data_IF_525902042416
#
_entry.id   IF_525902042416
#
_cell.length_a   1.000
_cell.length_b   1.000
_cell.length_c   1.000
_cell.angle_alpha   90.00
_cell.angle_beta   90.00
_cell.angle_gamma   90.00
#
_symmetry.space_group_name_H-M   'P 1'
#
loop_
_entity.id
_entity.type
_entity.pdbx_description
1 polymer ?
#
# COMPACT_ATOMS: atom_id res chain seq x y z
N UNK A 1 25.74 -5.46 -15.26
CA UNK A 1 25.53 -6.92 -14.85
C UNK A 1 24.93 -7.26 -13.48
N UNK A 2 24.16 -8.17 -13.16
CA UNK A 2 23.39 -8.47 -11.85
C UNK A 2 24.47 -9.28 -11.28
N UNK A 3 24.69 -8.76 -9.76
CA UNK A 3 25.54 -9.37 -8.84
C UNK A 3 24.67 -11.24 -8.04
N UNK A 4 25.94 -12.22 -8.38
CA UNK A 4 25.29 -13.36 -7.78
C UNK A 4 24.75 -13.27 -7.19
N UNK A 5 24.61 -12.53 -6.37
CA UNK A 5 23.74 -12.31 -4.72
C UNK A 5 22.42 -12.36 -5.45
N UNK A 6 22.00 -11.99 -6.21
CA UNK A 6 20.56 -11.60 -6.60
C UNK A 6 19.91 -13.02 -7.40
N UNK A 7 20.85 -13.73 -7.85
CA UNK A 7 20.21 -15.10 -8.22
C UNK A 7 19.88 -16.53 -7.45
N UNK A 8 20.60 -15.71 -6.12
CA UNK A 8 20.48 -17.11 -4.50
C UNK A 8 18.87 -16.94 -4.25
N UNK A 9 18.09 -16.41 -4.76
CA UNK A 9 16.76 -16.44 -4.12
C UNK A 9 15.94 -17.19 -4.83
N UNK A 10 15.86 -17.27 -6.61
CA UNK A 10 15.46 -17.91 -7.46
C UNK A 10 15.60 -18.63 -7.37
N UNK A 11 15.08 -20.26 -7.40
CA UNK A 11 15.62 -21.30 -8.03
C UNK A 11 14.74 -21.55 -9.43
N UNK A 12 15.55 -21.70 -10.60
CA UNK A 12 15.06 -22.38 -12.20
C UNK A 12 14.37 -23.21 -12.02
N UNK A 13 12.71 -22.94 -12.41
CA UNK A 13 11.66 -23.81 -12.41
C UNK A 13 10.21 -22.83 -12.34
N UNK A 14 9.00 -23.21 -11.84
CA UNK A 14 7.63 -22.68 -11.99
C UNK A 14 7.90 -21.70 -11.10
N UNK A 15 7.15 -20.74 -11.12
CA UNK A 15 7.33 -19.63 -9.96
C UNK A 15 5.92 -18.83 -9.99
N UNK A 16 5.45 -19.00 -9.12
CA UNK A 16 3.68 -18.42 -8.38
C UNK A 16 3.93 -17.11 -9.36
N UNK A 17 2.53 -16.50 -9.39
CA UNK A 17 2.16 -15.08 -9.82
C UNK A 17 2.85 -14.12 -8.84
N UNK A 18 2.50 -14.11 -7.52
CA UNK A 18 3.06 -13.51 -5.70
C UNK A 18 4.79 -13.66 -5.99
N UNK A 19 5.80 -14.81 -6.09
CA UNK A 19 7.03 -14.86 -6.57
C UNK A 19 7.34 -14.65 -7.47
N UNK A 20 6.90 -13.96 -9.18
CA UNK A 20 7.29 -12.94 -9.86
C UNK A 20 7.48 -11.71 -9.71
N UNK A 21 5.72 -11.40 -9.33
CA UNK A 21 5.92 -9.72 -8.53
C UNK A 21 6.80 -9.29 -7.99
N UNK A 22 7.04 -10.16 -6.72
CA UNK A 22 8.18 -9.72 -5.60
C UNK A 22 9.32 -9.34 -6.79
N UNK A 23 9.39 -10.62 -7.47
CA UNK A 23 10.79 -10.84 -7.91
C UNK A 23 11.12 -9.59 -8.68
N UNK A 24 10.19 -9.47 -10.17
CA UNK A 24 10.29 -8.45 -10.69
C UNK A 24 10.23 -7.20 -10.33
N UNK A 25 9.11 -7.05 -9.34
CA UNK A 25 8.99 -5.78 -8.81
C UNK A 25 10.07 -5.37 -8.18
N UNK A 26 10.24 -5.77 -7.22
CA UNK A 26 11.68 -5.21 -6.07
C UNK A 26 13.40 -6.09 -6.83
N UNK A 27 13.20 -7.00 -6.90
CA UNK A 27 14.90 -7.29 -7.14
C UNK A 27 15.07 -7.40 -8.89
N UNK A 28 14.32 -6.58 -9.16
CA UNK A 28 14.53 -6.17 -10.74
C UNK A 28 14.42 -4.63 -10.84
N UNK A 29 13.29 -4.66 -10.73
CA UNK A 29 12.65 -2.69 -11.31
C UNK A 29 13.42 -2.03 -10.54
N UNK A 30 13.19 -2.20 -8.98
CA UNK A 30 13.83 -0.93 -7.98
C UNK A 30 15.62 -1.52 -7.93
N UNK A 31 15.89 -2.02 -8.26
CA UNK A 31 17.44 -2.58 -8.18
C UNK A 31 18.20 -1.60 -9.67
N UNK A 32 16.99 -1.09 -10.80
CA UNK A 32 17.41 -0.53 -11.94
C UNK A 32 17.24 0.94 -11.66
N UNK A 33 16.08 1.27 -10.73
CA UNK A 33 16.08 2.86 -10.41
C UNK A 33 15.05 2.44 -8.75
N UNK A 34 15.11 2.72 -8.08
CA UNK A 34 14.75 2.80 -5.93
C UNK A 34 13.32 3.23 -6.34
N UNK A 35 13.20 4.49 -7.04
CA UNK A 35 11.99 5.15 -6.83
C UNK A 35 10.78 5.31 -7.71
N UNK A 36 10.83 3.99 -8.76
CA UNK A 36 10.67 3.72 -9.79
C UNK A 36 9.11 3.50 -10.09
N UNK A 37 8.62 2.99 -9.11
CA UNK A 37 6.49 2.79 -8.49
C UNK A 37 6.88 4.30 -7.82
N UNK A 38 6.60 5.04 -6.49
CA UNK A 38 6.53 6.18 -6.44
C UNK A 38 6.57 7.18 -7.18
N UNK A 39 7.82 7.44 -7.86
CA UNK A 39 7.89 8.47 -9.00
C UNK A 39 6.90 8.48 -10.44
N UNK A 40 6.38 7.38 -10.14
CA UNK A 40 5.60 6.74 -11.80
C UNK A 40 3.80 7.24 -10.80
N UNK A 41 3.73 6.76 -9.61
CA UNK A 41 2.56 6.95 -8.87
C UNK A 41 2.45 8.10 -8.58
N UNK A 42 3.40 9.33 -8.72
CA UNK A 42 3.33 10.89 -7.89
C UNK A 42 2.69 11.59 -9.06
N UNK A 43 3.77 11.14 -10.20
CA UNK A 43 3.23 11.54 -11.35
C UNK A 43 2.10 11.72 -11.73
N UNK A 44 1.55 10.54 -11.92
CA UNK A 44 0.35 10.49 -12.14
C UNK A 44 -0.94 10.56 -11.19
N UNK A 45 -0.93 10.73 -10.14
CA UNK A 45 -1.59 11.36 -8.86
C UNK A 45 -1.58 13.24 -9.32
N UNK A 46 -0.52 13.79 -9.71
CA UNK A 46 -0.50 15.33 -10.15
C UNK A 46 -0.88 15.65 -11.31
N UNK A 47 -0.95 14.12 -12.44
CA UNK A 47 -1.47 15.01 -13.82
C UNK A 47 -3.05 14.40 -13.48
N UNK A 48 -3.62 13.90 -12.81
CA UNK A 48 -4.95 14.05 -12.75
C UNK A 48 -5.40 14.74 -11.77
N UNK A 49 -4.52 14.88 -11.06
CA UNK A 49 -5.47 16.62 -10.07
C UNK A 49 -6.82 15.52 -9.60
N UNK A 50 -6.76 14.22 -8.77
CA UNK A 50 -8.06 13.57 -7.71
C UNK A 50 -8.48 14.42 -6.56
N UNK A 51 -9.25 14.92 -6.13
CA UNK A 51 -9.81 15.07 -5.06
C UNK A 51 -9.47 14.27 -3.93
N UNK A 52 -9.36 13.25 -4.05
CA UNK A 52 -8.58 12.11 -3.18
C UNK A 52 -7.79 10.76 -3.69
N UNK A 53 -6.55 10.33 -3.25
CA UNK A 53 -5.58 9.84 -3.94
C UNK A 53 -5.38 8.70 -2.66
N UNK A 54 -5.61 6.78 -3.00
CA UNK A 54 -5.88 6.17 -2.05
C UNK A 54 -4.56 5.38 -2.58
N UNK A 55 -3.32 5.20 -1.47
CA UNK A 55 -2.62 4.28 -2.25
C UNK A 55 -2.63 3.03 -0.89
N UNK A 56 -2.88 1.57 -1.13
CA UNK A 56 -2.90 0.60 -0.44
C UNK A 56 -1.77 -0.19 -0.07
N UNK A 57 -0.85 -0.12 -1.32
CA UNK A 57 -0.02 -1.30 -1.21
C UNK A 57 1.61 -0.52 -0.58
N UNK A 58 2.05 0.38 0.02
CA UNK A 58 3.27 1.61 0.65
C UNK A 58 3.79 0.47 1.00
N UNK A 59 5.01 -0.02 0.85
CA UNK A 59 5.44 -0.94 1.39
C UNK A 59 7.33 -0.34 1.75
N UNK A 60 7.80 0.22 0.90
CA UNK A 60 8.71 1.00 1.62
C UNK A 60 9.04 2.18 2.17
N UNK A 61 10.55 2.55 2.67
CA UNK A 61 10.54 3.77 3.76
C UNK A 61 10.43 4.72 2.45
N UNK A 62 11.16 4.86 1.63
CA UNK A 62 11.33 5.80 0.19
C UNK A 62 9.60 6.52 -0.41
N UNK A 63 8.67 4.98 -0.56
CA UNK A 63 7.70 5.26 -0.70
C UNK A 63 6.55 6.02 0.29
N UNK A 64 7.14 5.90 1.26
CA UNK A 64 6.47 6.74 2.43
C UNK A 64 6.55 8.04 2.60
N UNK A 65 7.59 8.74 2.28
CA UNK A 65 8.55 9.62 2.44
C UNK A 65 8.39 10.49 1.83
N UNK A 66 8.38 9.68 -0.06
CA UNK A 66 7.55 10.54 -1.03
C UNK A 66 5.92 10.93 -1.63
N UNK A 67 5.16 10.27 -0.56
CA UNK A 67 4.04 10.57 -0.20
C UNK A 67 3.79 11.45 0.64
N UNK A 68 4.24 11.83 1.79
CA UNK A 68 4.15 12.74 2.81
C UNK A 68 5.03 14.09 2.24
N UNK A 69 6.24 13.84 1.55
CA UNK A 69 6.73 15.30 0.57
C UNK A 69 5.80 15.45 -0.40
N UNK A 70 5.15 15.11 -1.08
CA UNK A 70 3.76 15.21 -2.29
C UNK A 70 2.60 15.85 -1.05
N UNK A 71 2.85 16.16 -0.01
CA UNK A 71 1.22 16.55 1.11
C UNK A 71 0.36 15.72 1.85
N UNK A 72 0.82 14.14 1.20
CA UNK A 72 0.07 13.03 1.66
C UNK A 72 0.16 12.56 3.25
N UNK A 73 -0.49 11.45 3.68
CA UNK A 73 -0.45 11.17 4.63
C UNK A 73 -0.45 9.49 4.90
N UNK A 74 0.45 8.82 5.70
CA UNK A 74 0.42 8.17 5.64
C UNK A 74 0.09 6.73 7.38
N UNK A 75 -0.48 6.05 6.75
CA UNK A 75 -1.12 5.24 8.13
C UNK A 75 -0.64 4.01 8.43
N UNK A 76 -0.38 3.48 9.24
CA UNK A 76 0.83 2.34 9.23
C UNK A 76 -0.82 1.15 9.93
N UNK A 77 -1.36 0.49 9.34
CA UNK A 77 -1.96 -0.89 10.42
C UNK A 77 -1.64 -1.98 10.73
N UNK A 78 -1.29 -2.14 11.81
CA UNK A 78 -0.74 -3.31 12.80
C UNK A 78 -0.50 -4.43 13.00
N UNK A 79 -1.77 -4.97 11.79
CA UNK A 79 -2.09 -6.43 11.76
C UNK A 79 -1.27 -6.73 10.57
N UNK A 80 -0.29 -7.44 10.59
CA UNK A 80 0.76 -8.29 9.49
C UNK A 80 -0.10 -9.67 9.51
N UNK A 81 -0.66 -10.09 8.30
CA UNK A 81 -1.37 -11.22 8.03
C UNK A 81 -0.46 -12.14 7.32
N UNK A 82 0.71 -12.04 7.05
CA UNK A 82 1.86 -12.41 6.30
C UNK A 82 3.12 -12.58 7.05
N UNK A 83 3.62 -14.03 7.33
CA UNK A 83 4.88 -14.42 7.84
C UNK A 83 6.11 -14.79 6.54
N UNK A 84 5.55 -13.53 5.36
CA UNK A 84 6.73 -13.66 4.27
C UNK A 84 8.10 -13.45 4.83
N UNK A 85 8.92 -13.89 4.39
CA UNK A 85 10.32 -13.23 4.79
C UNK A 85 11.02 -12.54 3.43
N UNK A 86 10.40 -12.07 2.46
CA UNK A 86 10.48 -11.34 1.60
C UNK A 86 10.95 -9.50 2.00
N UNK A 87 11.96 -8.82 0.90
CA UNK A 87 12.28 -7.57 1.71
C UNK A 87 11.07 -6.83 1.83
N UNK A 88 10.31 -6.76 0.47
CA UNK A 88 8.99 -5.89 0.29
C UNK A 88 8.25 -5.97 1.82
N UNK A 89 8.09 -7.01 2.43
CA UNK A 89 7.07 -7.45 3.68
C UNK A 89 7.40 -6.68 4.90
N UNK A 90 8.57 -6.53 4.61
CA UNK A 90 9.54 -5.90 5.90
C UNK A 90 10.55 -5.17 6.43
N UNK A 91 10.23 -4.35 5.16
CA UNK A 91 10.76 -2.82 4.56
C UNK A 91 10.04 -1.56 5.37
N UNK A 92 9.20 -2.04 5.49
CA UNK A 92 8.53 -0.85 7.03
C UNK A 92 9.09 -1.17 8.12
N UNK A 93 9.30 -1.99 8.62
CA UNK A 93 9.69 -2.86 10.37
C UNK A 93 9.82 -1.71 10.92
N UNK A 94 11.09 -0.92 10.20
CA UNK A 94 11.84 0.36 11.25
C UNK A 94 11.34 1.34 11.02
N UNK A 95 10.47 1.61 10.17
CA UNK A 95 10.30 3.50 9.96
C UNK A 95 8.77 3.37 11.21
N UNK A 96 9.29 4.94 11.46
CA UNK A 96 8.84 5.24 12.38
C UNK A 96 7.72 6.56 11.80
N UNK A 97 8.29 7.31 11.36
CA UNK A 97 7.23 8.76 10.78
C UNK A 97 6.09 8.62 9.73
N UNK A 98 5.35 7.70 10.42
CA UNK A 98 3.45 7.27 9.94
C UNK A 98 2.92 8.58 11.06
N UNK A 99 1.84 9.05 10.04
CA UNK A 99 1.44 10.52 10.28
C UNK A 99 0.37 9.78 11.84
N UNK A 100 -0.07 8.29 11.20
CA UNK A 100 -1.14 7.83 12.40
C UNK A 100 -0.85 6.15 12.41
N UNK A 101 -0.98 5.38 13.35
CA UNK A 101 -1.07 4.17 13.78
C UNK A 101 -2.06 3.49 14.22
N UNK A 102 -1.95 2.49 13.77
CA UNK A 102 -4.10 1.98 14.26
C UNK A 102 -3.72 0.62 14.18
N UNK A 103 -3.63 0.54 15.28
CA UNK A 103 -3.86 -1.26 15.96
C UNK A 103 -5.20 -2.07 15.57
N UNK A 104 -4.55 -2.35 14.71
CA UNK A 104 -5.83 -3.71 14.23
C UNK A 104 -5.79 -4.93 14.38
N UNK A 105 -4.52 -5.25 15.34
CA UNK A 105 -4.17 -6.67 15.70
C UNK A 105 -5.93 -7.62 15.35
N UNK A 106 -6.28 -7.84 16.96
CA UNK A 106 -7.43 -7.49 17.27
C UNK A 106 -8.69 -7.37 16.88
N UNK A 107 -8.86 -6.54 15.86
CA UNK A 107 -10.16 -5.51 15.37
C UNK A 107 -10.64 -5.92 14.59
N UNK A 108 -11.66 -6.43 14.41
CA UNK A 108 -12.91 -6.36 12.80
C UNK A 108 -12.32 -5.55 11.75
N UNK A 109 -12.54 -5.60 10.73
CA UNK A 109 -12.88 -4.70 9.67
C UNK A 109 -13.62 -3.36 10.15
N UNK A 110 -15.01 -3.54 10.62
CA UNK A 110 -15.59 -2.29 11.05
C UNK A 110 -15.01 -1.10 11.64
N UNK A 111 -14.04 -1.80 12.66
CA UNK A 111 -13.33 -1.59 13.75
C UNK A 111 -12.30 -0.52 13.14
N UNK A 112 -11.81 -1.39 12.38
CA UNK A 112 -10.68 -0.65 11.35
C UNK A 112 -11.04 0.72 10.58
N UNK A 113 -11.99 0.32 9.68
CA UNK A 113 -12.97 1.48 8.88
C UNK A 113 -13.00 2.38 9.89
N UNK A 114 -13.79 2.39 11.25
CA UNK A 114 -13.97 3.13 11.92
C UNK A 114 -13.11 4.23 12.57
N UNK A 115 -11.42 3.91 12.73
CA UNK A 115 -10.41 4.06 13.23
C UNK A 115 -10.21 5.24 12.27
N UNK A 116 -9.82 4.70 11.13
CA UNK A 116 -9.87 5.39 10.05
C UNK A 116 -10.04 6.47 9.32
N UNK A 117 -11.68 6.47 9.55
CA UNK A 117 -12.50 7.69 9.36
C UNK A 117 -12.04 8.64 10.54
N UNK A 118 -12.47 8.17 11.44
CA UNK A 118 -12.12 9.29 12.95
C UNK A 118 -10.49 9.75 12.61
N UNK A 119 -9.59 8.92 11.89
CA UNK A 119 -8.26 10.29 11.61
C UNK A 119 -8.12 10.86 10.45
N UNK A 120 -9.06 10.36 9.43
CA UNK A 120 -9.23 11.25 8.49
C UNK A 120 -9.81 12.28 9.35
N UNK A 121 -10.86 12.84 9.11
CA UNK A 121 -11.82 13.15 10.51
C UNK A 121 -10.99 14.67 10.94
N UNK A 122 -9.87 13.83 11.73
CA UNK A 122 -9.09 14.42 12.41
C UNK A 122 -8.08 15.32 11.05
N UNK A 123 -7.99 14.62 10.85
CA UNK A 123 -7.06 15.51 9.45
C UNK A 123 -7.94 16.23 8.64
N UNK A 124 -9.12 17.10 8.39
CA UNK A 124 -10.00 17.50 8.03
C UNK A 124 -10.41 16.78 6.55
N UNK A 125 -9.81 15.52 6.22
CA UNK A 125 -10.09 15.04 4.47
C UNK A 125 -11.22 14.67 4.78
N UNK A 126 -12.18 14.78 5.62
CA UNK A 126 -13.65 13.95 5.95
C UNK A 126 -14.61 14.73 6.58
N UNK A 127 -15.53 15.07 6.07
CA UNK A 127 -16.54 15.66 6.62
C UNK A 127 -17.00 15.20 8.12
N UNK A 128 -17.43 15.66 8.95
CA UNK A 128 -17.74 15.15 9.91
C UNK A 128 -19.23 14.54 9.92
N UNK A 129 -20.33 14.20 8.87
CA UNK A 129 -21.23 14.05 8.90
C UNK A 129 -21.76 12.54 8.51
N UNK A 130 -19.84 11.37 8.61
CA UNK A 130 -20.49 10.16 8.50
C UNK A 130 -20.91 9.70 10.26
N UNK A 131 -21.79 9.16 10.00
CA UNK A 131 -22.05 8.61 11.45
C UNK A 131 -21.99 7.15 11.21
N UNK A 132 -20.96 7.03 12.29
CA UNK A 132 -20.16 5.54 12.70
C UNK A 132 -21.40 4.14 13.00
N UNK A 133 -22.75 4.78 12.89
CA UNK A 133 -23.69 3.90 13.19
C UNK A 133 -23.73 3.30 10.87
N UNK A 134 -23.66 4.12 10.71
CA UNK A 134 -24.08 4.02 8.70
C UNK A 134 -22.91 3.53 8.25
N UNK A 135 -22.00 3.03 8.88
CA UNK A 135 -20.19 1.93 8.93
C UNK A 135 -20.83 0.71 8.91
N UNK A 136 -22.26 0.44 9.99
CA UNK A 136 -22.12 -0.91 10.18
C UNK A 136 -22.67 -1.48 9.40
N UNK A 137 -23.18 -1.20 8.38
CA UNK A 137 -24.43 -1.89 6.96
C UNK A 137 -23.57 -2.33 6.19
N UNK A 138 -22.13 -2.28 5.77
CA UNK A 138 -22.06 -2.13 4.55
C UNK A 138 -21.96 -3.83 4.20
N UNK A 139 -22.24 -4.09 3.21
CA UNK A 139 -22.43 -5.67 3.12
C UNK A 139 -21.58 -6.58 2.66
N UNK A 140 -21.39 -7.34 3.60
CA UNK A 140 -20.12 -8.58 3.80
C UNK A 140 -20.18 -8.86 1.98
N UNK A 141 -19.96 -8.36 1.36
CA UNK A 141 -20.09 -8.72 -0.16
C UNK A 141 -18.66 -8.68 -0.59
N UNK A 142 -18.09 -10.20 -0.87
CA UNK A 142 -16.62 -10.07 -1.58
C UNK A 142 -17.02 -9.26 -2.89
N UNK A 143 -15.61 -8.23 -3.17
CA UNK A 143 -15.85 -7.62 -4.18
C UNK A 143 -15.77 -8.21 -5.48
N UNK A 144 -16.99 -8.12 -6.17
CA UNK A 144 -16.93 -8.61 -7.24
C UNK A 144 -15.91 -8.24 -8.26
N UNK A 145 -15.14 -8.55 -8.91
CA UNK A 145 -14.06 -8.71 -9.70
C UNK A 145 -14.44 -8.00 -10.95
N UNK A 146 -15.07 -7.09 -10.80
CA UNK A 146 -15.23 -6.10 -12.36
C UNK A 146 -13.61 -6.23 -13.34
N UNK A 147 -13.44 -7.29 -13.86
CA UNK A 147 -12.27 -7.44 -14.65
C UNK A 147 -12.54 -5.99 -16.07
N UNK A 148 -12.55 -4.83 -15.23
CA UNK A 148 -12.05 -3.43 -16.61
C UNK A 148 -10.42 -3.89 -16.91
N UNK A 149 -10.46 -4.09 -18.38
CA UNK A 149 -9.44 -4.15 -19.18
C UNK A 149 -9.14 -2.60 -19.34
N UNK A 150 -8.42 -1.95 -18.72
CA UNK A 150 -8.87 -0.51 -19.40
C UNK A 150 -7.32 -0.72 -20.29
N UNK A 151 -7.67 -0.44 -21.62
CA UNK A 151 -6.69 -0.23 -23.21
C UNK A 151 -5.99 0.93 -23.03
N UNK A 152 -4.75 1.44 -22.56
CA UNK A 152 -3.84 2.10 -22.58
C UNK A 152 -3.78 2.57 -24.60
N UNK A 153 -4.13 3.74 -24.94
CA UNK A 153 -4.20 4.13 -25.96
C UNK A 153 -2.51 5.09 -26.06
#
# INVERSE_FOLDING_TARGET
>A
MISEGTLKYHKPGKMSAREFLQFFGTDVCRKIYEDVWQSRLIKDITAEEPLVAVIDDCRFPNEAQAIQESGGKVIHLTRCNYKDSHTSERALSSYKDFDAVIDNQNASINETNIEIIKTLTEWGWMGTELKPEELKEAPNEKPQLVGGIHKFH
#
